data_IF_895017585865
#
_entry.id   IF_895017585865
#
_cell.length_a   1.000
_cell.length_b   1.000
_cell.length_c   1.000
_cell.angle_alpha   90.00
_cell.angle_beta   90.00
_cell.angle_gamma   90.00
#
_symmetry.space_group_name_H-M   'P 1'
#
loop_
_entity.id
_entity.type
_entity.pdbx_description
1 polymer ?
#
# COMPACT_ATOMS: atom_id res chain seq x y z
N UNK A 1 -49.90 56.14 26.31
CA UNK A 1 -50.61 54.81 26.07
C UNK A 1 -50.23 54.27 24.45
N UNK A 2 -49.74 55.22 23.42
CA UNK A 2 -49.74 54.59 21.70
C UNK A 2 -48.05 54.13 21.87
N UNK A 3 -47.27 55.00 22.29
CA UNK A 3 -45.87 54.89 22.33
C UNK A 3 -45.08 53.94 22.91
N UNK A 4 -45.80 53.35 23.94
CA UNK A 4 -44.68 52.33 25.11
C UNK A 4 -45.04 50.54 24.23
N UNK A 5 -46.15 50.91 23.44
CA UNK A 5 -46.75 49.35 22.67
C UNK A 5 -45.55 49.48 21.95
N UNK A 6 -45.75 50.36 20.66
CA UNK A 6 -45.09 50.20 19.57
C UNK A 6 -43.47 50.07 19.78
N UNK A 7 -42.50 50.66 20.81
CA UNK A 7 -41.12 50.47 21.58
C UNK A 7 -41.24 48.79 21.71
N UNK A 8 -42.08 48.39 22.70
CA UNK A 8 -42.01 46.45 22.59
C UNK A 8 -41.91 45.63 21.28
N UNK A 9 -43.19 46.22 20.40
CA UNK A 9 -43.09 45.24 19.26
C UNK A 9 -42.01 45.57 18.52
N UNK A 10 -41.22 46.88 18.06
CA UNK A 10 -39.92 47.24 18.02
C UNK A 10 -38.80 45.90 18.35
N UNK A 11 -39.08 46.45 19.87
CA UNK A 11 -37.57 45.27 20.17
C UNK A 11 -37.88 43.82 20.07
N UNK A 12 -39.26 43.62 20.24
CA UNK A 12 -39.04 42.09 19.92
C UNK A 12 -39.11 41.61 17.97
N UNK A 13 -39.33 42.37 17.13
CA UNK A 13 -38.70 41.78 15.95
C UNK A 13 -36.99 42.42 15.42
N UNK A 14 -36.23 43.15 16.77
CA UNK A 14 -34.90 42.93 16.40
C UNK A 14 -34.64 41.89 17.22
N UNK A 15 -34.97 41.71 18.39
CA UNK A 15 -34.74 39.96 19.13
C UNK A 15 -34.62 39.03 18.11
N UNK A 16 -36.02 38.97 17.87
CA UNK A 16 -36.12 37.83 16.22
C UNK A 16 -35.16 37.25 15.29
N UNK A 17 -34.93 39.23 14.98
CA UNK A 17 -34.20 39.12 13.95
C UNK A 17 -32.52 38.85 14.11
N UNK A 18 -32.14 39.52 15.54
CA UNK A 18 -30.87 38.91 15.75
C UNK A 18 -30.70 37.31 16.19
N UNK A 19 -31.92 36.57 16.87
CA UNK A 19 -31.81 35.18 17.11
C UNK A 19 -31.88 34.76 15.40
N UNK A 20 -32.74 34.75 14.20
CA UNK A 20 -32.56 34.36 13.24
C UNK A 20 -31.07 34.42 12.52
N UNK A 21 -30.78 35.75 12.61
CA UNK A 21 -29.36 36.31 12.07
C UNK A 21 -28.20 34.85 12.95
N UNK A 22 -27.99 35.05 14.38
CA UNK A 22 -27.17 33.74 14.85
C UNK A 22 -27.42 32.22 14.69
N UNK A 23 -28.73 31.99 14.88
CA UNK A 23 -29.06 30.48 14.26
C UNK A 23 -28.20 30.61 12.94
N UNK A 24 -28.71 31.17 11.62
CA UNK A 24 -28.31 31.73 10.58
C UNK A 24 -26.43 31.24 10.18
N UNK A 25 -26.03 32.07 11.13
CA UNK A 25 -24.47 32.44 11.29
C UNK A 25 -23.90 30.49 11.83
N UNK A 26 -23.99 29.91 12.73
CA UNK A 26 -24.29 29.44 13.52
C UNK A 26 -24.51 27.71 12.63
N UNK A 27 -25.28 27.83 11.64
CA UNK A 27 -25.63 26.63 10.78
C UNK A 27 -24.52 26.71 9.67
N UNK A 28 -24.36 27.89 9.33
CA UNK A 28 -23.07 28.29 7.73
C UNK A 28 -21.96 27.99 8.67
N UNK A 29 -21.37 28.03 9.98
CA UNK A 29 -19.92 27.88 10.18
C UNK A 29 -20.07 25.88 10.48
N UNK A 30 -20.94 25.42 10.99
CA UNK A 30 -21.19 24.26 11.00
C UNK A 30 -20.65 23.35 9.35
N UNK A 31 -21.05 23.93 8.60
CA UNK A 31 -21.34 23.15 7.33
C UNK A 31 -19.99 23.86 7.05
N UNK A 32 -19.16 25.12 6.84
CA UNK A 32 -17.73 25.47 6.69
C UNK A 32 -16.69 24.63 7.34
N UNK A 33 -16.54 24.36 8.85
CA UNK A 33 -16.19 23.63 9.39
C UNK A 33 -16.26 21.94 8.54
N UNK A 34 -17.29 21.81 8.73
CA UNK A 34 -17.21 20.21 8.06
C UNK A 34 -16.66 20.11 6.81
N UNK A 35 -16.41 20.89 5.88
CA UNK A 35 -15.81 21.05 4.34
C UNK A 35 -14.70 21.26 4.50
N UNK A 36 -14.18 22.29 5.65
CA UNK A 36 -12.88 22.20 6.41
C UNK A 36 -12.16 20.78 6.96
N UNK A 37 -12.89 20.38 7.65
CA UNK A 37 -12.60 19.11 8.09
C UNK A 37 -12.33 18.13 7.48
N UNK A 38 -13.14 17.53 5.86
CA UNK A 38 -12.92 16.88 5.36
C UNK A 38 -11.95 17.03 4.20
N UNK A 39 -11.55 18.32 3.86
CA UNK A 39 -10.78 18.97 2.85
C UNK A 39 -9.01 18.46 3.72
N UNK A 40 -9.22 18.54 5.45
CA UNK A 40 -7.91 18.42 5.68
C UNK A 40 -7.86 16.35 5.77
N UNK A 41 -9.13 15.98 5.17
CA UNK A 41 -9.13 14.15 5.63
C UNK A 41 -8.39 14.19 4.16
N UNK A 42 -8.75 14.68 3.07
CA UNK A 42 -8.68 14.30 1.61
C UNK A 42 -7.08 14.41 1.37
N UNK A 43 -6.14 15.88 2.28
CA UNK A 43 -5.02 16.18 2.33
C UNK A 43 -4.23 14.97 2.46
N UNK A 44 -4.64 14.67 3.56
CA UNK A 44 -4.13 13.52 4.56
C UNK A 44 -4.51 11.69 3.64
N UNK A 45 -4.72 12.05 2.64
CA UNK A 45 -5.10 10.37 2.10
C UNK A 45 -6.45 9.54 3.02
N UNK A 46 -7.15 10.62 3.37
CA UNK A 46 -8.68 9.54 4.16
C UNK A 46 -9.69 9.78 3.57
N UNK A 47 -9.90 9.45 2.76
CA UNK A 47 -11.34 9.61 1.43
C UNK A 47 -12.81 9.53 2.14
N UNK A 48 -12.63 9.10 3.42
CA UNK A 48 -14.04 9.30 4.20
C UNK A 48 -14.28 10.53 4.34
N UNK A 49 -15.60 10.74 3.30
CA UNK A 49 -16.13 12.24 3.74
C UNK A 49 -17.12 12.12 4.31
N UNK A 50 -17.40 13.11 5.77
CA UNK A 50 -18.17 13.10 6.94
C UNK A 50 -19.82 14.46 6.04
N UNK A 51 -19.18 15.08 5.25
CA UNK A 51 -20.07 16.18 4.82
C UNK A 51 -20.90 15.04 3.75
N UNK A 52 -20.82 14.35 3.11
CA UNK A 52 -21.58 13.67 2.45
C UNK A 52 -22.70 12.84 3.19
N UNK A 53 -22.66 12.38 4.43
CA UNK A 53 -23.82 11.95 5.03
C UNK A 53 -24.63 12.72 5.64
N UNK A 54 -24.54 14.51 5.12
CA UNK A 54 -25.11 15.56 5.98
C UNK A 54 -24.92 16.76 4.89
N UNK A 55 -26.05 16.61 3.68
CA UNK A 55 -25.60 17.53 2.56
C UNK A 55 -26.36 19.07 3.35
N UNK A 56 -25.31 20.09 2.90
CA UNK A 56 -26.19 21.37 2.78
C UNK A 56 -27.56 21.71 2.42
N UNK A 57 -28.19 22.79 2.17
CA UNK A 57 -29.74 23.12 1.83
C UNK A 57 -29.09 23.75 1.03
N UNK A 58 -27.94 25.16 1.24
CA UNK A 58 -27.31 26.15 0.69
C UNK A 58 -26.48 25.88 -1.15
N UNK A 59 -27.13 26.31 -1.81
CA UNK A 59 -26.61 25.80 -2.98
C UNK A 59 -24.79 25.94 -3.49
N UNK A 60 -24.67 27.02 -3.05
CA UNK A 60 -22.86 27.11 -3.14
C UNK A 60 -22.12 25.84 -2.17
N UNK A 61 -22.71 25.62 -1.06
CA UNK A 61 -22.43 24.66 0.23
C UNK A 61 -22.51 23.11 -0.51
N UNK A 62 -23.46 23.00 -1.62
CA UNK A 62 -23.40 21.53 -1.94
C UNK A 62 -22.96 21.59 -3.25
N UNK A 63 -22.59 22.80 -4.25
CA UNK A 63 -21.56 22.48 -4.67
C UNK A 63 -20.08 22.40 -4.94
N UNK A 64 -19.77 23.18 -3.51
CA UNK A 64 -18.43 22.64 -3.22
C UNK A 64 -18.26 21.34 -2.13
N UNK A 65 -18.99 20.85 -1.49
CA UNK A 65 -19.30 19.49 -1.27
C UNK A 65 -18.94 18.28 -2.27
N UNK A 66 -19.47 18.54 -3.38
CA UNK A 66 -19.99 17.84 -4.70
C UNK A 66 -18.50 18.17 -5.59
N UNK A 67 -17.95 19.21 -5.58
CA UNK A 67 -16.69 18.87 -6.23
C UNK A 67 -15.43 18.85 -5.32
N UNK A 68 -15.26 18.77 -3.99
CA UNK A 68 -14.53 18.20 -2.85
C UNK A 68 -14.96 16.68 -3.49
N UNK A 69 -15.73 16.43 -3.35
CA UNK A 69 -16.25 14.63 -3.51
C UNK A 69 -15.82 13.99 -4.66
N UNK A 70 -16.12 14.86 -5.46
CA UNK A 70 -15.30 14.37 -7.18
C UNK A 70 -13.23 14.44 -6.87
N UNK A 71 -13.22 15.21 -5.85
CA UNK A 71 -11.77 15.48 -6.31
C UNK A 71 -11.38 13.97 -5.34
N UNK A 72 -11.94 13.64 -4.14
CA UNK A 72 -11.62 12.53 -3.51
C UNK A 72 -11.49 11.31 -3.90
N UNK A 73 -13.13 11.13 -4.64
CA UNK A 73 -13.13 9.68 -5.64
C UNK A 73 -12.35 9.69 -6.56
N UNK A 74 -11.67 10.94 -7.60
CA UNK A 74 -9.78 10.97 -8.29
C UNK A 74 -9.15 10.53 -8.08
N UNK A 75 -8.85 11.80 -6.50
CA UNK A 75 -7.54 10.92 -5.90
C UNK A 75 -7.56 9.43 -5.51
N UNK A 76 -8.61 8.99 -5.24
CA UNK A 76 -9.11 7.49 -4.33
C UNK A 76 -8.69 6.13 -5.81
N UNK A 77 -9.46 7.32 -6.96
CA UNK A 77 -9.05 6.24 -8.02
C UNK A 77 -7.25 6.41 -8.47
N UNK A 78 -6.99 7.19 -8.33
CA UNK A 78 -5.69 7.46 -8.58
C UNK A 78 -4.70 6.74 -7.76
N UNK A 79 -5.13 6.68 -6.42
CA UNK A 79 -4.07 5.84 -5.59
C UNK A 79 -4.04 4.40 -5.65
N UNK A 80 -4.70 3.92 -6.24
CA UNK A 80 -4.99 2.50 -7.06
C UNK A 80 -3.34 1.90 -7.98
N UNK A 81 -3.31 3.01 -8.41
CA UNK A 81 -1.71 3.09 -9.85
C UNK A 81 -0.63 4.06 -8.75
N UNK A 82 -0.69 4.49 -8.01
CA UNK A 82 0.42 4.93 -7.41
C UNK A 82 0.32 4.91 -5.76
N UNK A 83 1.47 3.78 -5.39
CA UNK A 83 1.75 3.56 -4.07
C UNK A 83 1.56 4.58 -2.82
N UNK A 84 0.20 4.46 -1.75
CA UNK A 84 0.20 6.15 -1.10
C UNK A 84 1.42 6.37 -0.51
N UNK A 85 2.16 6.13 0.15
CA UNK A 85 3.56 5.99 1.01
C UNK A 85 3.97 7.38 -0.59
N UNK A 86 4.02 6.91 -1.64
CA UNK A 86 4.98 7.55 -2.67
C UNK A 86 4.15 9.09 -2.81
N UNK A 87 2.81 9.08 -2.65
CA UNK A 87 2.00 10.50 -2.70
C UNK A 87 2.41 11.03 -1.53
N UNK A 88 2.09 10.47 -0.39
CA UNK A 88 2.43 10.89 0.85
C UNK A 88 3.80 11.63 1.01
N UNK A 89 4.47 11.33 0.24
CA UNK A 89 6.42 11.33 0.64
C UNK A 89 6.42 12.67 0.10
N UNK A 90 5.60 12.87 -1.13
CA UNK A 90 5.22 14.06 -2.25
C UNK A 90 4.71 15.49 -1.61
N UNK A 91 3.76 14.85 -0.75
CA UNK A 91 2.88 16.17 0.07
C UNK A 91 4.08 16.43 0.67
N UNK A 92 4.90 15.97 1.84
CA UNK A 92 5.19 16.63 2.95
C UNK A 92 6.65 16.96 2.50
N UNK A 93 7.01 17.10 1.15
CA UNK A 93 8.08 16.99 0.72
C UNK A 93 9.78 16.24 0.96
N UNK A 94 9.34 15.07 1.56
CA UNK A 94 10.29 13.89 2.05
C UNK A 94 10.91 13.23 0.75
N UNK A 95 9.43 13.44 -0.81
CA UNK A 95 10.24 12.83 -1.65
C UNK A 95 10.00 14.19 -2.53
N UNK A 96 11.24 14.62 -3.08
CA UNK A 96 11.28 15.34 -4.27
C UNK A 96 11.53 14.47 -5.87
N UNK A 97 10.48 15.34 -6.42
CA UNK A 97 10.56 14.44 -7.75
C UNK A 97 11.69 14.78 -8.74
N UNK A 98 11.93 16.20 -8.47
CA UNK A 98 14.02 16.23 -8.97
C UNK A 98 14.90 16.08 -8.42
N UNK A 99 14.21 15.27 -7.40
CA UNK A 99 15.89 14.38 -6.60
C UNK A 99 16.51 13.38 -7.81
N UNK A 100 17.70 12.75 -7.13
CA UNK A 100 18.46 12.19 -7.70
C UNK A 100 18.00 10.39 -7.05
N UNK A 101 17.88 9.59 -7.61
CA UNK A 101 17.88 8.29 -6.75
C UNK A 101 18.92 8.61 -5.68
N UNK A 102 18.40 8.13 -4.21
CA UNK A 102 19.00 8.02 -3.22
C UNK A 102 19.37 6.83 -2.97
N UNK A 103 20.67 6.08 -2.87
CA UNK A 103 21.10 4.67 -1.98
C UNK A 103 20.64 4.73 -0.51
N UNK A 104 19.84 3.35 -0.90
CA UNK A 104 19.58 3.09 0.97
C UNK A 104 19.48 1.68 1.02
N UNK A 105 19.71 1.31 2.00
CA UNK A 105 20.05 -0.16 2.73
C UNK A 105 18.37 -0.95 2.50
N UNK A 106 17.71 -1.59 1.36
CA UNK A 106 16.27 -2.08 1.55
C UNK A 106 16.48 -3.81 1.29
N UNK A 107 14.97 -4.06 1.90
CA UNK A 107 14.83 -5.66 2.01
C UNK A 107 13.89 -5.89 0.55
N UNK A 108 14.27 -6.07 -0.12
CA UNK A 108 13.52 -6.26 -1.78
C UNK A 108 12.97 -8.07 -1.42
N UNK A 109 11.44 -7.93 -1.68
CA UNK A 109 10.53 -8.89 -2.45
C UNK A 109 10.33 -9.56 -3.11
N UNK A 110 10.23 -10.52 -3.76
CA UNK A 110 9.84 -11.31 -5.07
C UNK A 110 8.41 -12.32 -4.37
N UNK A 111 7.43 -12.49 -5.21
CA UNK A 111 6.53 -13.32 -4.84
C UNK A 111 6.11 -13.80 -6.35
N UNK A 112 6.00 -14.93 -6.02
CA UNK A 112 5.76 -15.58 -7.83
C UNK A 112 5.18 -16.76 -7.78
N UNK A 113 3.82 -16.72 -8.55
CA UNK A 113 3.07 -18.32 -8.65
C UNK A 113 3.71 -19.26 -9.20
N UNK A 114 3.51 -20.41 -8.56
CA UNK A 114 4.56 -21.76 -9.06
C UNK A 114 3.71 -22.23 -9.87
N UNK A 115 4.45 -22.30 -11.47
CA UNK A 115 3.37 -23.18 -12.35
C UNK A 115 2.23 -22.44 -13.31
N UNK A 116 2.58 -21.33 -12.60
CA UNK A 116 1.07 -20.32 -13.20
C UNK A 116 0.84 -20.68 -14.42
N UNK A 117 1.43 -20.60 -15.67
CA UNK A 117 1.22 -21.12 -16.96
C UNK A 117 0.38 -22.60 -17.26
N UNK A 118 0.74 -23.03 -16.39
CA UNK A 118 0.48 -24.61 -16.45
C UNK A 118 -1.59 -24.50 -16.26
N UNK A 119 -1.17 -23.69 -14.87
CA UNK A 119 -2.59 -23.16 -14.26
C UNK A 119 -3.53 -22.24 -15.79
N UNK A 120 -3.22 -21.50 -16.04
CA UNK A 120 -3.46 -20.64 -16.99
C UNK A 120 -4.27 -21.33 -18.13
N UNK A 121 -3.26 -22.51 -18.43
CA UNK A 121 -3.89 -23.51 -19.82
C UNK A 121 -5.50 -24.57 -18.90
N UNK A 122 -5.43 -24.63 -17.59
CA UNK A 122 -6.44 -26.01 -17.32
C UNK A 122 -7.87 -24.80 -16.57
N UNK A 123 -8.15 -23.71 -16.53
CA UNK A 123 -8.99 -23.03 -15.98
C UNK A 123 -9.25 -21.79 -16.79
N UNK A 124 -10.89 -21.26 -16.78
CA UNK A 124 -11.00 -20.70 -17.69
C UNK A 124 -10.55 -19.04 -17.32
N UNK A 125 -10.11 -18.10 -18.42
CA UNK A 125 -9.54 -16.67 -18.19
C UNK A 125 -10.40 -15.93 -16.95
N UNK A 126 -12.11 -15.96 -16.87
CA UNK A 126 -12.43 -15.38 -16.05
C UNK A 126 -12.54 -15.77 -14.43
N UNK A 127 -12.25 -16.94 -14.46
CA UNK A 127 -11.94 -17.89 -12.99
C UNK A 127 -10.14 -17.16 -12.68
N UNK A 128 -9.43 -17.58 -13.81
CA UNK A 128 -7.85 -16.95 -13.81
C UNK A 128 -7.72 -15.72 -13.21
N UNK A 129 -8.61 -14.87 -13.54
CA UNK A 129 -8.70 -13.05 -13.46
C UNK A 129 -9.16 -13.16 -11.86
N UNK A 130 -10.47 -13.76 -11.16
CA UNK A 130 -10.50 -13.73 -9.80
C UNK A 130 -9.68 -14.39 -8.56
N UNK A 131 -8.89 -15.57 -9.42
CA UNK A 131 -7.57 -15.99 -7.96
C UNK A 131 -6.54 -15.12 -8.54
N UNK A 132 -5.90 -14.32 -9.62
CA UNK A 132 -5.20 -13.31 -9.43
C UNK A 132 -5.67 -12.08 -8.49
N UNK A 133 -6.06 -11.83 -8.83
CA UNK A 133 -7.00 -11.12 -7.62
C UNK A 133 -6.76 -10.56 -6.34
N UNK A 134 -7.49 -12.19 -6.34
CA UNK A 134 -7.46 -12.39 -4.36
C UNK A 134 -5.80 -12.62 -4.11
N UNK A 135 -4.89 -12.73 -4.97
CA UNK A 135 -3.44 -13.63 -5.33
C UNK A 135 -3.06 -12.08 -4.65
N UNK A 136 -2.93 -11.46 -5.41
CA UNK A 136 -2.19 -10.36 -5.56
C UNK A 136 -2.87 -8.89 -4.23
N UNK A 137 -4.10 -9.36 -3.82
CA UNK A 137 -5.22 -8.59 -2.39
C UNK A 137 -4.30 -9.51 -1.28
N UNK A 138 -3.92 -10.89 -0.97
CA UNK A 138 -3.27 -11.41 0.04
C UNK A 138 -1.68 -10.84 0.00
N UNK A 139 -1.18 -10.67 -1.10
CA UNK A 139 0.03 -10.30 -0.82
C UNK A 139 0.75 -9.04 -0.52
N UNK A 140 -0.43 -7.65 -0.89
CA UNK A 140 -0.41 -6.33 -0.88
C UNK A 140 -0.87 -6.21 0.40
N UNK A 141 -1.80 -6.66 0.93
CA UNK A 141 -2.34 -6.79 2.59
C UNK A 141 -1.64 -7.18 3.29
N UNK A 142 -0.51 -8.17 3.31
CA UNK A 142 0.52 -9.03 3.82
C UNK A 142 1.67 -7.76 3.78
N UNK A 143 2.05 -7.40 2.65
CA UNK A 143 3.43 -6.63 2.55
C UNK A 143 2.77 -5.19 3.00
N UNK A 144 2.00 -4.32 3.05
CA UNK A 144 1.58 -3.17 3.51
C UNK A 144 1.46 -3.20 5.43
N UNK A 145 0.69 -4.39 5.86
CA UNK A 145 0.53 -4.66 7.17
C UNK A 145 1.88 -4.90 8.04
N UNK A 146 3.15 -5.18 7.10
CA UNK A 146 4.68 -5.19 7.93
C UNK A 146 5.29 -3.75 7.47
N UNK A 147 4.43 -2.42 6.69
CA UNK A 147 4.98 -1.32 6.66
C UNK A 147 6.08 -1.76 5.32
N UNK A 148 5.62 -2.02 4.26
CA UNK A 148 6.17 -2.35 2.82
C UNK A 148 5.68 -1.60 2.18
N UNK A 149 6.57 -1.19 0.96
CA UNK A 149 5.64 -0.86 -0.43
C UNK A 149 5.62 -1.81 -1.41
N UNK A 150 4.73 -1.97 -2.01
CA UNK A 150 4.65 -2.36 -3.50
C UNK A 150 4.94 -1.94 -4.42
N UNK A 151 5.99 -2.47 -5.00
CA UNK A 151 6.48 -1.59 -6.47
C UNK A 151 5.65 -1.96 -7.68
N UNK A 152 5.33 -2.90 -8.11
CA UNK A 152 4.91 -3.16 -9.15
C UNK A 152 4.54 -4.92 -9.22
N UNK A 153 3.78 -4.78 -10.39
CA UNK A 153 3.33 -6.58 -10.82
C UNK A 153 3.66 -6.91 -12.07
N UNK A 154 4.62 -7.96 -11.93
CA UNK A 154 5.41 -8.32 -13.19
C UNK A 154 4.65 -9.49 -13.12
N UNK A 155 3.69 -8.94 -14.67
CA UNK A 155 2.92 -10.86 -14.81
C UNK A 155 1.79 -10.94 -13.93
N UNK A 156 2.34 -12.25 -12.98
CA UNK A 156 1.98 -12.96 -11.82
C UNK A 156 2.95 -13.02 -10.93
N UNK A 157 3.88 -12.02 -11.11
CA UNK A 157 4.79 -11.75 -9.40
C UNK A 157 4.79 -10.37 -9.56
N UNK A 158 4.87 -10.36 -8.09
CA UNK A 158 5.05 -9.45 -6.93
C UNK A 158 6.29 -9.02 -6.83
N UNK A 159 6.70 -7.19 -6.86
CA UNK A 159 7.83 -6.74 -6.46
C UNK A 159 7.73 -6.08 -5.17
N UNK A 160 7.83 -6.21 -4.12
CA UNK A 160 7.96 -5.26 -3.19
C UNK A 160 9.41 -4.36 -2.31
N UNK A 161 9.20 -3.54 -1.19
CA UNK A 161 10.63 -3.78 -0.42
C UNK A 161 10.73 -3.05 0.51
N UNK A 162 11.16 -2.86 1.67
CA UNK A 162 11.18 -2.44 3.08
C UNK A 162 12.56 -1.40 3.75
N UNK A 163 12.29 -0.34 4.41
CA UNK A 163 13.43 0.31 4.35
C UNK A 163 13.90 1.80 4.07
N UNK A 164 12.62 2.19 3.23
CA UNK A 164 12.70 3.18 2.62
C UNK A 164 12.62 4.62 3.71
N UNK A 165 12.13 4.44 4.83
CA UNK A 165 12.18 5.19 6.31
C UNK A 165 13.27 5.61 7.16
N UNK A 166 14.21 4.33 6.56
CA UNK A 166 15.60 4.15 7.63
C UNK A 166 14.77 3.06 9.24
N UNK A 167 14.10 2.71 8.79
CA UNK A 167 13.80 1.57 10.14
C UNK A 167 14.65 0.31 10.10
N UNK A 168 15.58 -0.30 10.67
CA UNK A 168 16.20 -0.62 10.75
C UNK A 168 16.00 -2.28 11.18
N UNK A 169 14.64 -2.15 11.53
CA UNK A 169 13.91 -3.63 11.81
C UNK A 169 12.76 -4.42 10.07
N UNK A 170 13.61 -3.55 9.60
CA UNK A 170 12.59 -3.71 7.88
C UNK A 170 12.94 -5.02 7.54
N UNK A 171 14.38 -6.02 7.73
CA UNK A 171 14.17 -7.18 7.02
C UNK A 171 13.74 -8.32 8.12
N UNK A 172 13.23 -8.25 9.56
CA UNK A 172 12.30 -8.86 10.38
C UNK A 172 11.02 -9.06 9.51
N UNK A 173 10.42 -7.62 8.90
CA UNK A 173 8.96 -7.16 9.11
C UNK A 173 9.03 -8.18 7.60
N UNK A 174 9.70 -7.55 6.63
CA UNK A 174 9.67 -8.17 5.50
C UNK A 174 9.70 -10.28 5.59
N UNK A 175 10.55 -10.51 6.25
CA UNK A 175 10.32 -12.09 6.37
C UNK A 175 9.38 -12.19 7.19
N UNK A 176 8.51 -11.41 7.87
CA UNK A 176 7.03 -11.86 8.36
C UNK A 176 5.79 -11.78 7.19
N UNK A 177 6.04 -10.70 6.59
CA UNK A 177 4.91 -10.54 5.02
C UNK A 177 5.35 -11.95 4.46
N UNK A 178 6.60 -12.20 4.60
CA UNK A 178 6.85 -13.53 3.70
C UNK A 178 5.72 -14.74 4.05
N UNK A 179 6.00 -14.84 5.57
CA UNK A 179 5.45 -16.17 6.06
C UNK A 179 3.79 -16.03 6.12
N UNK A 180 3.56 -14.20 6.19
CA UNK A 180 2.03 -14.52 6.41
C UNK A 180 1.20 -14.45 5.14
N UNK A 181 1.94 -14.22 3.80
CA UNK A 181 1.29 -14.93 2.08
C UNK A 181 1.91 -15.78 1.91
N UNK A 182 2.92 -16.67 2.71
CA UNK A 182 2.48 -18.35 2.43
C UNK A 182 1.74 -18.82 3.08
N UNK A 183 1.07 -18.30 4.41
CA UNK A 183 -0.16 -18.78 5.31
C UNK A 183 -1.13 -18.61 4.70
N UNK A 184 -1.53 -17.64 3.89
CA UNK A 184 -2.71 -16.91 3.57
C UNK A 184 -3.10 -17.55 2.21
N UNK A 185 -2.33 -17.36 1.40
CA UNK A 185 -2.40 -18.25 0.26
C UNK A 185 -2.96 -19.74 0.54
N UNK A 186 -2.37 -20.78 1.44
CA UNK A 186 -2.49 -21.57 1.94
C UNK A 186 -4.06 -21.68 2.62
N UNK A 187 -4.50 -20.97 3.17
CA UNK A 187 -5.85 -21.33 3.91
C UNK A 187 -6.80 -20.63 2.71
N UNK A 188 -6.28 -19.90 1.51
CA UNK A 188 -7.47 -19.40 0.56
C UNK A 188 -7.57 -21.06 -0.42
N UNK A 189 -6.36 -21.55 -0.49
CA UNK A 189 -6.60 -22.67 -1.62
C UNK A 189 -7.56 -23.50 -1.43
N UNK A 190 -8.67 -23.75 -0.29
CA UNK A 190 -9.82 -24.54 -0.55
C UNK A 190 -10.95 -24.29 -1.25
N UNK A 191 -11.36 -22.57 -1.01
CA UNK A 191 -12.23 -21.73 -1.55
C UNK A 191 -11.99 -21.82 -3.02
N UNK A 192 -10.71 -21.44 -3.32
CA UNK A 192 -10.23 -21.45 -5.06
C UNK A 192 -10.63 -22.63 -5.38
N UNK A 193 -10.66 -23.95 -5.04
CA UNK A 193 -10.91 -25.18 -5.73
C UNK A 193 -12.38 -25.56 -5.82
N UNK A 194 -12.95 -24.89 -4.59
CA UNK A 194 -14.47 -25.12 -4.40
C UNK A 194 -15.58 -24.32 -5.61
N UNK A 195 -14.78 -22.99 -5.87
CA UNK A 195 -14.94 -22.24 -6.34
C UNK A 195 -15.11 -22.17 -8.52
N UNK A 196 -14.18 -23.62 -8.30
CA UNK A 196 -13.66 -24.20 -9.48
C UNK A 196 -12.45 -23.44 -9.88
N UNK A 197 -11.77 -22.95 -9.34
CA UNK A 197 -10.24 -22.46 -9.53
C UNK A 197 -9.60 -23.59 -9.40
N UNK A 198 -8.29 -23.60 -9.31
CA UNK A 198 -7.01 -24.19 -9.16
C UNK A 198 -6.15 -24.20 -7.64
N UNK A 199 -5.24 -24.71 -6.89
CA UNK A 199 -4.70 -24.43 -5.40
C UNK A 199 -3.74 -23.79 -5.88
N UNK A 200 -3.00 -22.97 -5.76
CA UNK A 200 -1.65 -21.62 -6.25
C UNK A 200 -0.92 -22.48 -5.29
N UNK A 201 0.21 -22.55 -5.51
CA UNK A 201 1.54 -22.48 -4.34
C UNK A 201 2.26 -21.01 -5.04
N UNK A 202 2.84 -20.19 -4.09
CA UNK A 202 3.80 -19.54 -4.26
C UNK A 202 5.19 -19.62 -3.66
N UNK A 203 6.33 -18.78 -4.48
CA UNK A 203 7.91 -18.95 -3.87
C UNK A 203 8.24 -17.33 -4.06
N UNK A 204 8.99 -17.30 -2.65
CA UNK A 204 9.18 -15.76 -2.22
C UNK A 204 10.90 -15.91 -2.52
N UNK A 205 11.45 -14.66 -3.06
CA UNK A 205 13.15 -14.93 -2.56
C UNK A 205 12.88 -13.38 -2.19
N UNK A 206 14.12 -12.69 -0.63
CA UNK A 206 14.02 -11.88 -0.12
C UNK A 206 15.69 -11.61 0.00
N UNK A 207 16.12 -10.51 -0.43
CA UNK A 207 17.50 -9.94 -0.10
C UNK A 207 17.40 -8.71 0.62
N UNK A 208 18.62 -8.32 1.16
CA UNK A 208 18.83 -6.82 2.18
C UNK A 208 20.25 -6.26 1.24
N UNK A 209 20.06 -5.71 0.23
CA UNK A 209 21.62 -4.86 0.00
C UNK A 209 20.92 -3.15 -0.42
N UNK A 210 22.10 -2.70 -0.37
CA UNK A 210 22.43 -1.06 -1.09
C UNK A 210 22.16 -1.01 -2.13
N UNK A 211 20.78 -0.22 -2.48
CA UNK A 211 19.97 -0.12 -3.36
C UNK A 211 19.82 1.16 -4.40
N UNK A 212 19.53 1.54 -5.09
CA UNK A 212 19.23 2.89 -5.63
C UNK A 212 17.44 3.02 -5.58
N UNK A 213 16.78 3.60 -5.07
CA UNK A 213 15.23 4.01 -4.51
C UNK A 213 15.34 5.55 -4.97
N UNK A 214 13.87 5.73 -5.63
CA UNK A 214 13.50 6.66 -6.23
C UNK A 214 13.17 7.26 -7.51
N UNK A 215 12.30 7.98 -7.60
CA UNK A 215 11.54 8.15 -9.06
C UNK A 215 12.59 8.35 -9.95
N UNK A 216 11.98 7.39 -11.27
CA UNK A 216 12.74 7.40 -12.35
C UNK A 216 11.83 7.21 -13.29
N UNK A 217 11.98 7.36 -14.68
CA UNK A 217 11.10 7.25 -15.82
C UNK A 217 11.41 8.36 -16.99
N UNK A 218 10.62 8.84 -17.60
CA UNK A 218 10.25 9.81 -18.29
C UNK A 218 9.80 11.48 -17.73
N UNK A 219 9.61 12.27 -18.60
CA UNK A 219 9.10 13.19 -18.23
C UNK A 219 7.38 13.25 -18.13
N UNK A 220 6.96 12.32 -19.06
CA UNK A 220 4.99 12.14 -18.91
C UNK A 220 5.07 10.81 -18.03
N UNK A 221 6.29 10.17 -17.83
CA UNK A 221 5.81 8.65 -16.77
C UNK A 221 6.99 8.17 -16.15
N UNK A 222 6.78 8.52 -14.86
CA UNK A 222 7.50 8.43 -13.63
C UNK A 222 7.30 7.16 -12.76
N UNK A 223 7.85 6.30 -12.51
CA UNK A 223 7.72 5.10 -11.05
C UNK A 223 9.06 5.44 -10.03
N UNK A 224 8.59 5.39 -9.14
CA UNK A 224 9.25 5.29 -8.18
C UNK A 224 9.16 3.55 -7.63
N UNK A 225 10.73 3.36 -7.77
CA UNK A 225 11.08 1.84 -8.01
C UNK A 225 12.50 2.06 -7.10
N UNK A 226 13.24 0.65 -6.35
CA UNK A 226 14.23 0.32 -6.67
C UNK A 226 15.33 -0.66 -7.66
N UNK A 227 16.12 0.10 -7.42
CA UNK A 227 17.64 -0.27 -8.85
C UNK A 227 18.78 -0.81 -8.35
N UNK A 228 19.32 -1.76 -8.53
CA UNK A 228 20.31 -2.27 -8.11
C UNK A 228 20.36 -3.68 -8.52
N UNK A 229 21.75 -4.26 -8.39
CA UNK A 229 21.78 -5.79 -8.65
C UNK A 229 21.22 -6.54 -7.05
N UNK A 230 20.99 -5.80 -6.27
CA UNK A 230 20.69 -6.37 -5.23
C UNK A 230 18.54 -6.99 -5.77
N UNK A 231 18.44 -6.11 -6.47
CA UNK A 231 16.80 -6.32 -7.02
C UNK A 231 16.73 -7.55 -7.94
N UNK A 232 17.69 -7.91 -8.85
CA UNK A 232 18.25 -8.90 -9.73
C UNK A 232 18.41 -10.11 -8.65
N UNK A 233 19.03 -9.95 -7.62
CA UNK A 233 19.51 -10.90 -6.56
C UNK A 233 17.95 -11.63 -5.72
N UNK A 234 17.12 -11.02 -5.64
CA UNK A 234 16.15 -10.86 -4.76
C UNK A 234 15.29 -11.93 -5.97
N UNK A 235 15.26 -11.19 -7.20
CA UNK A 235 14.29 -12.08 -8.55
C UNK A 235 14.91 -13.67 -8.61
N UNK A 236 16.26 -13.25 -8.20
CA UNK A 236 16.65 -14.75 -8.77
C UNK A 236 16.60 -16.03 -7.18
N UNK A 237 16.80 -15.50 -6.47
CA UNK A 237 16.18 -16.20 -5.15
C UNK A 237 14.76 -16.71 -5.27
N UNK A 238 14.20 -16.27 -5.34
CA UNK A 238 12.09 -16.61 -6.63
C UNK A 238 12.03 -17.43 -7.03
N UNK A 239 12.99 -17.19 -8.33
CA UNK A 239 13.29 -18.70 -8.91
C UNK A 239 13.72 -19.38 -8.51
N UNK A 240 15.24 -19.60 -7.44
CA UNK A 240 15.75 -20.50 -6.80
C UNK A 240 15.00 -21.37 -6.33
N UNK A 241 13.88 -21.46 -5.57
CA UNK A 241 13.25 -22.07 -4.91
C UNK A 241 12.64 -23.56 -5.78
N UNK A 242 12.09 -23.13 -7.01
CA UNK A 242 11.92 -24.05 -7.71
C UNK A 242 12.97 -25.37 -8.01
N UNK A 243 14.35 -25.23 -7.90
CA UNK A 243 15.07 -25.96 -8.07
C UNK A 243 15.65 -26.74 -6.87
N UNK A 244 15.47 -25.53 -5.81
CA UNK A 244 15.65 -26.08 -4.31
C UNK A 244 14.51 -26.70 -3.55
N UNK A 245 13.54 -26.83 -4.66
CA UNK A 245 12.27 -27.19 -3.52
C UNK A 245 12.07 -26.62 -2.43
N UNK A 246 12.04 -25.17 -2.75
CA UNK A 246 12.03 -24.59 -1.44
C UNK A 246 10.84 -23.65 -1.28
N UNK A 247 10.06 -22.79 -0.18
CA UNK A 247 8.52 -21.85 -0.51
C UNK A 247 9.57 -20.06 -0.46
N UNK A 248 10.17 -19.84 0.47
CA UNK A 248 11.06 -19.05 0.51
C UNK A 248 12.27 -18.86 1.08
N UNK A 249 12.96 -18.44 -0.22
CA UNK A 249 14.53 -18.41 -0.01
C UNK A 249 15.11 -16.96 0.05
N UNK A 250 15.75 -17.20 1.23
CA UNK A 250 16.57 -15.75 1.80
C UNK A 250 18.46 -15.82 1.99
N UNK A 251 18.31 -14.28 1.43
CA UNK A 251 20.31 -14.47 1.07
C UNK A 251 20.90 -14.34 2.84
N UNK A 252 22.12 -14.72 2.85
CA UNK A 252 23.29 -14.65 4.20
C UNK A 252 22.94 -12.54 3.99
N UNK A 253 22.82 -11.68 3.79
CA UNK A 253 22.99 -10.53 4.14
C UNK A 253 21.75 -10.40 4.89
N UNK A 254 20.30 -10.93 4.48
CA UNK A 254 18.99 -10.88 5.37
C UNK A 254 18.79 -10.93 6.35
N UNK A 255 19.28 -12.94 6.46
CA UNK A 255 19.66 -13.31 7.76
C UNK A 255 20.75 -12.34 9.05
N UNK A 256 21.82 -12.05 8.41
CA UNK A 256 22.32 -11.46 9.43
C UNK A 256 21.87 -10.19 9.89
N UNK A 257 21.00 -9.31 9.01
CA UNK A 257 20.50 -8.01 9.06
C UNK A 257 19.18 -8.68 10.32
N UNK A 258 18.79 -9.60 10.37
CA UNK A 258 17.67 -10.05 11.56
C UNK A 258 17.94 -9.96 12.79
N UNK A 259 19.55 -10.00 13.20
CA UNK A 259 19.74 -10.50 14.34
C UNK A 259 19.62 -12.26 14.97
N UNK A 260 19.33 -12.95 14.26
CA UNK A 260 19.38 -14.32 14.76
C UNK A 260 17.87 -14.26 15.09
N UNK A 261 16.75 -13.82 14.68
CA UNK A 261 15.27 -13.76 14.72
C UNK A 261 14.49 -14.56 13.93
N UNK A 262 15.05 -15.23 12.95
CA UNK A 262 14.36 -16.44 12.21
C UNK A 262 15.13 -17.23 12.43
N UNK A 263 13.46 -18.45 12.40
CA UNK A 263 14.17 -19.81 12.07
C UNK A 263 14.39 -20.66 10.46
N UNK A 264 15.55 -20.45 10.10
CA UNK A 264 16.31 -21.15 9.31
C UNK A 264 16.22 -22.53 8.98
N UNK A 265 16.41 -23.07 7.80
CA UNK A 265 17.59 -24.14 7.01
C UNK A 265 18.58 -23.54 5.91
N UNK A 266 19.56 -24.29 6.11
CA UNK A 266 20.91 -23.36 5.43
C UNK A 266 20.39 -24.41 4.06
N UNK A 267 20.76 -23.89 3.17
CA UNK A 267 20.75 -24.11 1.59
C UNK A 267 22.07 -24.04 1.19
N UNK A 268 23.44 -23.76 1.96
CA UNK A 268 24.24 -23.75 1.32
C UNK A 268 24.97 -22.94 0.32
N UNK A 269 26.49 -22.87 -0.49
CA UNK A 269 26.31 -21.49 -0.99
C UNK A 269 26.06 -22.08 -2.43
N UNK A 270 25.05 -21.09 -3.32
CA UNK A 270 24.42 -21.33 -4.32
C UNK A 270 25.14 -20.50 -5.44
N UNK A 271 25.48 -21.05 -6.69
CA UNK A 271 25.89 -20.06 -7.59
C UNK A 271 24.92 -19.41 -8.20
N UNK A 272 24.60 -18.29 -9.02
CA UNK A 272 23.43 -17.63 -9.86
C UNK A 272 23.84 -17.59 -11.10
N UNK A 273 23.13 -17.15 -11.72
CA UNK A 273 23.51 -17.02 -13.38
C UNK A 273 23.92 -15.14 -13.39
N UNK A 274 25.25 -15.08 -13.94
CA UNK A 274 25.41 -13.53 -13.72
C UNK A 274 25.96 -12.87 -12.66
N UNK A 275 26.65 -14.05 -11.49
CA UNK A 275 27.45 -13.68 -10.30
C UNK A 275 28.61 -14.39 -10.82
N UNK A 276 29.67 -14.24 -10.11
CA UNK A 276 30.56 -14.84 -9.96
C UNK A 276 31.50 -15.36 -8.41
N UNK A 277 30.52 -14.70 -7.60
CA UNK A 277 30.54 -14.99 -6.38
C UNK A 277 29.38 -15.89 -6.08
N UNK A 278 29.69 -16.88 -5.37
CA UNK A 278 28.33 -18.31 -4.87
C UNK A 278 28.16 -17.55 -3.57
N UNK A 279 26.30 -16.83 -3.69
CA UNK A 279 25.86 -16.61 -2.29
C UNK A 279 25.52 -17.87 -0.96
N UNK A 280 25.76 -17.66 0.31
CA UNK A 280 25.20 -18.33 0.83
C UNK A 280 23.69 -17.88 1.21
N UNK A 281 23.03 -18.68 1.25
CA UNK A 281 21.38 -19.16 1.28
C UNK A 281 20.84 -19.87 2.48
N UNK A 282 19.59 -19.77 2.93
CA UNK A 282 18.83 -20.25 3.58
C UNK A 282 17.30 -20.05 2.97
N UNK A 283 16.41 -21.23 3.41
CA UNK A 283 14.76 -20.98 3.66
C UNK A 283 14.66 -20.92 4.83
N UNK A 284 13.30 -19.48 5.00
CA UNK A 284 12.89 -19.23 5.57
C UNK A 284 11.58 -20.25 6.45
N UNK A 285 11.67 -20.92 7.55
CA UNK A 285 10.86 -21.80 7.98
C UNK A 285 9.74 -20.80 8.96
N UNK A 286 9.88 -19.69 10.16
CA UNK A 286 9.21 -19.16 10.60
C UNK A 286 9.77 -17.66 11.82
N UNK A 287 9.38 -17.54 12.79
CA UNK A 287 9.90 -16.71 13.64
C UNK A 287 10.44 -17.76 14.64
N UNK A 288 11.30 -17.17 15.79
CA UNK A 288 12.05 -18.08 16.28
C UNK A 288 11.27 -16.38 17.85
N UNK A 289 9.98 -17.48 18.18
CA UNK A 289 9.26 -16.49 19.45
C UNK A 289 10.33 -16.60 20.95
N UNK A 290 10.71 -15.45 21.26
CA UNK A 290 11.24 -15.16 22.34
C UNK A 290 10.24 -15.64 23.45
#
# INVERSE_FOLDING_TARGET
MVSAGMNRDLLLVIAVSLSLIVIFARNLGKHIEGISSDFDKVSSFNFELDTAKNPSRLKEMVTLQQGLKVLSDSLQAFSRFVPIAVVRGIVNNDIDLNQKLNEKRLTLFFCDISGFTAIAERISSEKLVLQMQDFFEIVCQAVEEEGGTVDKFIGDAVMAFWGVDGDLDHPVRAARAALKVQDRIQNQCPLWIELGGEAMQVRIGLHTADVLVGTIGSPTRLNYTAIGDGVNVAARLEALNKDLGTKICISDSLFQATGGTLQVRSLGYQTMRGRHEPLLLYELLGLISN
#
